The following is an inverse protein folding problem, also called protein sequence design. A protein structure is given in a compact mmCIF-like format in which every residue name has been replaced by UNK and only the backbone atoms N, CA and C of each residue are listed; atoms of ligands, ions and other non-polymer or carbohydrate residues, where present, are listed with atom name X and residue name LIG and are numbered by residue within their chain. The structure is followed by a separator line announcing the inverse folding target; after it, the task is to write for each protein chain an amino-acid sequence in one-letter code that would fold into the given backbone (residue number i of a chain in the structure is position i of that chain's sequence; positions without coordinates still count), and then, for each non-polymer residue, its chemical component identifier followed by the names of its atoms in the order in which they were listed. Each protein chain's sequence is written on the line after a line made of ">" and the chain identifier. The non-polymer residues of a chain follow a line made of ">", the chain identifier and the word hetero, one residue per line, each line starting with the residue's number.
data_IF_099948515403
#
_entry.id   IF_099948515403
#
_cell.length_a   1.000
_cell.length_b   1.000
_cell.length_c   1.000
_cell.angle_alpha   90.00
_cell.angle_beta   90.00
_cell.angle_gamma   90.00
#
_symmetry.space_group_name_H-M   'P 1'
#
loop_
_entity.id
_entity.type
_entity.pdbx_description
1 polymer ?
#
# COMPACT_ATOMS: atom_id res chain seq x y z
N UNK A 1 29.86 26.73 -8.24
CA UNK A 1 28.21 26.19 -8.27
C UNK A 1 27.16 26.44 -6.62
N UNK A 2 26.37 26.95 -6.91
CA UNK A 2 25.53 26.71 -5.51
C UNK A 2 24.24 25.28 -5.74
N UNK A 3 24.93 24.51 -4.93
CA UNK A 3 24.34 22.79 -4.81
C UNK A 3 23.04 23.48 -4.20
N UNK A 4 21.85 22.84 -4.87
CA UNK A 4 20.23 22.89 -4.99
C UNK A 4 20.39 22.13 -3.34
N UNK A 5 20.18 22.43 -2.67
CA UNK A 5 19.65 21.91 -1.40
C UNK A 5 18.43 21.74 -1.33
N UNK A 6 17.71 20.64 -0.70
CA UNK A 6 16.56 20.03 -0.82
C UNK A 6 16.27 19.99 1.01
N UNK A 7 15.32 21.20 1.48
CA UNK A 7 14.88 21.70 2.68
C UNK A 7 13.38 20.61 3.10
N UNK A 8 13.55 21.12 4.53
CA UNK A 8 11.83 20.77 5.47
C UNK A 8 10.66 21.10 4.14
N UNK A 9 10.34 22.49 3.70
CA UNK A 9 9.77 23.54 2.76
C UNK A 9 9.55 22.87 1.18
N UNK A 10 10.40 21.85 0.80
CA UNK A 10 10.31 21.56 -0.05
C UNK A 10 9.69 20.31 -0.35
N UNK A 11 9.49 19.30 0.81
CA UNK A 11 8.98 18.41 1.20
C UNK A 11 7.11 18.69 1.46
N UNK A 12 7.33 19.41 2.25
CA UNK A 12 5.67 20.19 2.58
C UNK A 12 5.27 20.95 1.65
N UNK A 13 5.89 21.47 0.63
CA UNK A 13 5.54 21.56 -0.77
C UNK A 13 5.06 20.38 -1.82
N UNK A 14 5.70 19.60 -1.86
CA UNK A 14 5.42 18.19 -2.40
C UNK A 14 4.27 17.89 -1.77
N UNK A 15 4.06 17.32 -1.15
CA UNK A 15 3.38 16.65 -0.32
C UNK A 15 1.35 17.62 -0.56
N UNK A 16 1.75 19.00 -0.49
CA UNK A 16 0.30 19.64 -1.00
C UNK A 16 0.47 19.62 -2.09
N UNK A 17 1.37 19.53 -3.20
CA UNK A 17 1.38 19.02 -4.60
C UNK A 17 0.50 17.51 -5.24
N UNK A 18 1.05 16.68 -4.30
CA UNK A 18 0.37 15.34 -4.14
C UNK A 18 -1.23 15.52 -3.69
N UNK A 19 -1.54 16.81 -2.67
CA UNK A 19 -3.46 16.92 -2.88
C UNK A 19 -3.68 17.66 -3.62
N UNK A 20 -3.30 18.74 -4.51
CA UNK A 20 -3.93 19.54 -5.31
C UNK A 20 -3.98 18.94 -6.40
N UNK A 21 -2.62 18.65 -6.88
CA UNK A 21 -2.50 18.30 -8.35
C UNK A 21 -2.79 16.80 -8.80
N UNK A 22 -2.01 15.80 -7.62
CA UNK A 22 -2.20 14.71 -7.52
C UNK A 22 -3.45 13.69 -7.00
N UNK A 23 -4.21 14.45 -6.76
CA UNK A 23 -5.50 13.90 -5.60
C UNK A 23 -5.53 13.04 -5.10
N UNK A 24 -4.30 12.88 -4.21
CA UNK A 24 -3.99 11.60 -3.71
C UNK A 24 -4.75 11.48 -2.35
N UNK A 25 -5.50 10.37 -2.16
CA UNK A 25 -5.99 10.24 -0.67
C UNK A 25 -4.92 10.00 0.35
N UNK A 26 -5.40 10.10 1.70
CA UNK A 26 -4.17 9.94 2.88
C UNK A 26 -3.61 8.64 2.61
N UNK A 27 -4.33 7.94 2.45
CA UNK A 27 -3.35 6.54 2.09
C UNK A 27 -1.98 6.41 1.34
N UNK A 28 -2.27 6.69 0.09
CA UNK A 28 -1.42 7.24 -0.69
C UNK A 28 -0.22 8.51 -0.58
N UNK A 29 -0.55 9.29 0.08
CA UNK A 29 0.30 10.01 1.37
C UNK A 29 0.95 9.78 2.54
N UNK A 30 0.49 9.09 2.93
CA UNK A 30 1.14 8.02 4.31
C UNK A 30 2.12 7.62 4.15
N UNK A 31 1.70 6.81 2.83
CA UNK A 31 2.97 5.70 2.19
C UNK A 31 3.74 6.52 1.70
N UNK A 32 4.08 7.95 0.98
CA UNK A 32 5.03 8.99 0.15
C UNK A 32 5.52 9.56 1.78
N UNK A 33 5.18 10.13 2.66
CA UNK A 33 5.94 10.29 3.80
C UNK A 33 6.69 9.24 4.39
N UNK A 34 6.21 7.74 4.43
CA UNK A 34 6.79 6.71 4.85
C UNK A 34 7.85 6.76 4.04
N UNK A 35 8.44 6.66 2.76
CA UNK A 35 9.13 6.80 1.70
C UNK A 35 10.51 7.63 1.83
N UNK A 36 9.30 8.86 2.22
CA UNK A 36 10.42 10.49 2.21
C UNK A 36 11.37 10.06 3.66
N UNK A 37 10.89 9.78 4.75
CA UNK A 37 11.06 9.23 5.72
C UNK A 37 12.71 8.43 5.62
N UNK A 38 12.08 7.17 5.13
CA UNK A 38 13.19 6.37 5.39
C UNK A 38 14.40 6.23 3.93
N UNK A 39 14.02 7.22 3.26
CA UNK A 39 15.05 7.64 2.15
C UNK A 39 15.82 9.05 2.35
N UNK A 40 15.96 9.88 3.56
CA UNK A 40 16.64 10.67 4.09
C UNK A 40 17.02 10.42 5.11
N UNK A 41 16.27 9.34 5.75
CA UNK A 41 17.05 8.47 7.20
C UNK A 41 18.18 7.64 6.31
N UNK A 42 18.47 7.34 5.04
CA UNK A 42 19.21 6.49 4.61
C UNK A 42 20.59 7.86 3.87
N UNK A 43 20.19 8.60 3.55
CA UNK A 43 21.04 10.15 3.44
C UNK A 43 21.87 9.95 4.18
N UNK A 44 21.26 10.60 5.64
CA UNK A 44 21.76 10.90 6.97
C UNK A 44 22.59 10.45 7.23
N UNK A 45 22.04 8.87 7.41
CA UNK A 45 23.23 7.82 7.72
C UNK A 45 24.35 7.57 6.71
N UNK A 46 24.38 7.80 5.27
CA UNK A 46 25.43 7.78 4.60
C UNK A 46 25.71 9.22 4.28
N UNK A 47 25.98 9.91 5.69
CA UNK A 47 26.64 11.49 5.70
C UNK A 47 26.60 11.89 4.31
N UNK A 48 25.21 11.54 3.22
CA UNK A 48 25.48 12.43 2.20
C UNK A 48 24.24 13.81 2.38
N UNK A 49 23.76 14.18 3.63
CA UNK A 49 23.55 15.15 4.43
C UNK A 49 23.81 15.27 5.91
N UNK A 50 23.81 16.54 6.18
CA UNK A 50 24.79 16.86 7.26
C UNK A 50 23.59 16.84 8.64
N UNK A 51 22.09 16.78 8.17
CA UNK A 51 21.14 16.67 9.53
C UNK A 51 19.64 16.50 8.65
N UNK A 52 19.29 15.43 9.11
CA UNK A 52 17.67 15.12 8.95
C UNK A 52 16.39 16.02 8.31
N UNK A 53 16.01 15.82 7.45
CA UNK A 53 14.88 16.79 7.27
C UNK A 53 13.72 16.30 6.97
N UNK A 54 13.41 14.95 6.93
CA UNK A 54 12.10 14.44 7.01
C UNK A 54 11.34 13.95 8.30
N UNK A 55 11.89 14.34 8.78
CA UNK A 55 11.18 13.88 10.35
C UNK A 55 10.12 14.13 11.16
N UNK A 56 10.32 15.44 10.88
CA UNK A 56 9.28 16.26 11.46
C UNK A 56 7.81 16.42 10.54
N UNK A 57 8.13 15.32 9.39
CA UNK A 57 6.72 15.14 8.39
C UNK A 57 6.00 14.08 9.34
N UNK A 58 4.58 14.75 9.26
CA UNK A 58 3.62 13.59 9.96
C UNK A 58 2.88 12.83 8.94
N UNK A 59 2.72 11.90 9.03
CA UNK A 59 1.58 10.79 8.69
C UNK A 59 -0.13 11.45 8.64
N UNK A 60 -0.64 11.30 7.74
CA UNK A 60 -2.26 11.93 7.68
C UNK A 60 -3.16 10.69 8.61
N UNK A 61 -3.72 10.96 9.54
CA UNK A 61 -4.47 10.36 10.48
C UNK A 61 -5.43 9.36 8.81
N UNK A 62 -5.36 7.90 9.53
CA UNK A 62 -5.80 7.14 8.19
C UNK A 62 -7.12 6.66 9.01
N UNK A 63 -8.41 6.68 8.64
CA UNK A 63 -9.54 5.45 9.13
C UNK A 63 -9.29 4.20 8.71
N UNK A 64 -9.22 3.39 9.79
CA UNK A 64 -8.97 1.69 9.83
C UNK A 64 -10.39 1.79 9.46
N UNK A 65 -10.46 1.20 8.06
CA UNK A 65 -11.67 0.53 7.40
C UNK A 65 -11.85 -1.21 8.30
N UNK A 66 -12.70 -1.57 8.70
CA UNK A 66 -12.66 -2.85 9.04
C UNK A 66 -12.58 -3.63 8.01
N UNK A 67 -11.89 -4.99 8.30
CA UNK A 67 -11.54 -5.28 6.59
C UNK A 67 -12.70 -6.06 6.35
N UNK A 68 -13.32 -6.26 5.22
CA UNK A 68 -14.64 -7.65 4.63
C UNK A 68 -13.88 -8.37 4.51
N UNK A 69 -14.65 -9.26 4.55
CA UNK A 69 -14.19 -10.81 4.92
C UNK A 69 -15.66 -11.75 4.89
N UNK A 70 -15.63 -12.59 4.26
CA UNK A 70 -16.72 -14.13 4.02
C UNK A 70 -16.63 -14.58 4.91
N UNK A 71 -18.09 -14.65 5.51
CA UNK A 71 -18.39 -16.15 6.47
C UNK A 71 -18.33 -16.99 6.34
N UNK A 72 -18.30 -18.41 6.81
CA UNK A 72 -18.45 -19.36 6.40
C UNK A 72 -19.29 -20.19 5.43
N UNK A 73 -20.46 -19.35 5.45
CA UNK A 73 -22.12 -19.62 4.90
C UNK A 73 -21.74 -19.11 3.31
N UNK A 74 -20.90 -17.34 3.77
CA UNK A 74 -21.09 -16.86 2.13
C UNK A 74 -19.86 -17.26 1.63
N UNK A 75 -18.83 -17.99 1.77
CA UNK A 75 -17.46 -18.75 1.43
C UNK A 75 -18.43 -19.93 0.51
N UNK A 76 -19.33 -21.46 1.30
CA UNK A 76 -20.04 -22.19 0.69
C UNK A 76 -20.93 -21.72 -0.25
N UNK A 77 -21.69 -20.45 -0.38
CA UNK A 77 -22.22 -19.86 -1.47
C UNK A 77 -21.67 -19.61 -2.90
N UNK A 78 -20.65 -18.67 -2.36
CA UNK A 78 -19.63 -18.60 -3.25
C UNK A 78 -19.30 -19.28 -4.05
N UNK A 79 -18.46 -20.88 -3.52
CA UNK A 79 -17.99 -21.94 -4.20
C UNK A 79 -19.09 -22.68 -4.68
N UNK A 80 -20.72 -22.37 -4.75
CA UNK A 80 -22.01 -23.21 -5.33
C UNK A 80 -22.25 -22.58 -6.42
N UNK A 81 -22.07 -21.21 -6.85
CA UNK A 81 -22.36 -20.25 -7.54
C UNK A 81 -21.42 -20.28 -9.37
N UNK A 82 -19.96 -20.71 -8.44
CA UNK A 82 -19.19 -21.15 -9.64
C UNK A 82 -19.06 -22.61 -10.20
N UNK A 83 -19.54 -23.47 -9.45
CA UNK A 83 -19.86 -25.36 -9.70
C UNK A 83 -20.37 -25.27 -10.56
N UNK A 84 -19.43 -25.53 -12.39
CA UNK A 84 -20.55 -26.17 -13.15
C UNK A 84 -19.19 -27.06 -13.43
N UNK A 85 -19.82 -27.96 -14.74
CA UNK A 85 -19.05 -29.09 -15.44
C UNK A 85 -17.71 -28.83 -16.39
N UNK A 86 -17.86 -27.67 -16.38
CA UNK A 86 -16.48 -26.91 -17.46
C UNK A 86 -15.49 -27.25 -17.08
N UNK A 87 -14.49 -27.93 -17.37
CA UNK A 87 -13.03 -26.91 -17.34
C UNK A 87 -12.49 -26.07 -16.60
N UNK A 88 -13.82 -25.00 -17.08
CA UNK A 88 -13.13 -23.31 -16.44
C UNK A 88 -13.36 -23.67 -15.30
N UNK A 89 -14.49 -23.90 -14.97
CA UNK A 89 -15.27 -23.97 -13.12
C UNK A 89 -14.36 -25.03 -12.37
N UNK A 90 -14.10 -25.75 -12.98
CA UNK A 90 -13.10 -26.79 -11.90
C UNK A 90 -11.69 -26.19 -11.53
N UNK A 91 -11.21 -25.65 -12.37
CA UNK A 91 -10.33 -24.61 -11.99
C UNK A 91 -10.36 -23.68 -11.32
N UNK A 92 -11.59 -22.49 -11.23
CA UNK A 92 -11.78 -21.45 -10.41
C UNK A 92 -11.80 -21.97 -9.40
N UNK A 93 -12.80 -22.95 -9.16
CA UNK A 93 -13.22 -23.70 -7.78
C UNK A 93 -11.61 -23.97 -6.92
N UNK A 94 -10.67 -25.16 -7.74
CA UNK A 94 -9.36 -25.19 -6.90
C UNK A 94 -9.11 -24.08 -6.62
N UNK A 95 -8.91 -23.08 -7.52
CA UNK A 95 -8.18 -21.62 -7.05
C UNK A 95 -8.64 -20.90 -5.65
N UNK A 96 -9.78 -21.18 -5.82
CA UNK A 96 -11.11 -20.67 -4.49
C UNK A 96 -10.79 -21.06 -3.33
N UNK A 97 -10.71 -22.49 -3.62
CA UNK A 97 -10.58 -23.12 -2.45
C UNK A 97 -8.96 -23.28 -1.52
N UNK A 98 -8.10 -22.87 -2.56
CA UNK A 98 -6.63 -22.96 -1.83
C UNK A 98 -6.68 -21.64 -1.22
N UNK A 99 -6.73 -20.39 -1.69
CA UNK A 99 -7.40 -19.09 -0.84
C UNK A 99 -8.23 -19.25 0.04
N UNK A 100 -9.43 -20.38 0.17
CA UNK A 100 -9.85 -20.31 1.50
C UNK A 100 -8.93 -20.96 2.44
N UNK A 101 -8.81 -21.72 1.87
CA UNK A 101 -7.72 -23.08 2.98
C UNK A 101 -6.80 -22.89 3.82
N UNK A 102 -5.83 -22.38 2.35
CA UNK A 102 -4.63 -22.03 2.64
C UNK A 102 -4.28 -20.87 3.25
N UNK A 103 -5.16 -19.31 3.16
CA UNK A 103 -4.32 -18.02 3.10
C UNK A 103 -3.43 -17.48 2.51
N UNK A 104 -3.30 -17.90 1.10
CA UNK A 104 -1.86 -17.90 0.41
C UNK A 104 -2.29 -15.99 -0.34
N UNK A 105 -1.63 -15.70 -0.47
CA UNK A 105 -1.71 -14.38 -1.22
C UNK A 105 -1.90 -14.58 -2.52
N UNK A 106 -2.19 -13.89 -3.65
CA UNK A 106 -2.51 -14.35 -4.65
C UNK A 106 -1.00 -14.00 -5.88
N UNK A 107 -0.10 -13.57 -4.56
CA UNK A 107 1.41 -13.40 -6.02
C UNK A 107 2.16 -14.86 -5.12
N UNK A 108 1.37 -16.20 -4.51
CA UNK A 108 2.02 -17.25 -4.25
C UNK A 108 1.52 -18.41 -5.15
N UNK A 109 0.59 -17.77 -5.40
CA UNK A 109 -0.36 -18.92 -6.50
C UNK A 109 0.30 -18.95 -7.69
N UNK A 110 1.85 -18.27 -8.29
CA UNK A 110 2.30 -18.28 -9.38
C UNK A 110 2.63 -19.77 -10.00
#
# INVERSE_FOLDING_TARGET
>A
MQKRQVTYRHLRLFLQFLVTERKNGPAARAIKVSCMKGFFTFLYLEEKINHQIADRLFKPNMEQKLPVYLSQEECARFLDVIRDESRHSIRVSTIILVFLYTGIRLTELI
#
